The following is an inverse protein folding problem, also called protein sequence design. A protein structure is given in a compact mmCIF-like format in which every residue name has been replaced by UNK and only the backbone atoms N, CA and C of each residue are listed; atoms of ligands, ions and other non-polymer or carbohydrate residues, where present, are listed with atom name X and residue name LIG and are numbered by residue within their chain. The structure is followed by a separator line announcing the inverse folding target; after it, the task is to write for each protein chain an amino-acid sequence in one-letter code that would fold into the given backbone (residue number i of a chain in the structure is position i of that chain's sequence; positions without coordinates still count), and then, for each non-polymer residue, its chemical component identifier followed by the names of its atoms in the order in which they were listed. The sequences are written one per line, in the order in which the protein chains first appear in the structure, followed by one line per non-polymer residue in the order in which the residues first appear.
data_IF_878073082618
#
_entry.id   IF_878073082618
#
_cell.length_a   1.000
_cell.length_b   1.000
_cell.length_c   1.000
_cell.angle_alpha   90.00
_cell.angle_beta   90.00
_cell.angle_gamma   90.00
#
_symmetry.space_group_name_H-M   'P 1'
#
loop_
_entity.id
_entity.type
_entity.pdbx_description
1 polymer ?
#
# COMPACT_ATOMS: atom_id res chain seq x y z
N UNK A 1 3.77 -22.74 6.28
CA UNK A 1 2.91 -21.97 5.31
C UNK A 1 2.58 -20.33 5.99
N UNK A 2 2.85 -19.62 5.31
CA UNK A 2 2.43 -18.49 5.78
C UNK A 2 1.63 -17.65 6.62
N UNK A 3 1.08 -17.48 7.56
CA UNK A 3 -0.28 -16.88 7.87
C UNK A 3 -0.39 -15.02 7.81
N UNK A 4 -1.13 -15.23 6.21
CA UNK A 4 -1.62 -14.12 5.65
C UNK A 4 -2.20 -13.14 6.43
N UNK A 5 -3.22 -13.17 7.18
CA UNK A 5 -4.00 -12.54 8.02
C UNK A 5 -3.13 -11.76 9.07
N UNK A 6 -2.39 -12.76 9.69
CA UNK A 6 -1.47 -12.25 10.45
C UNK A 6 0.12 -11.61 9.99
N UNK A 7 -0.10 -11.17 8.72
CA UNK A 7 0.84 -10.74 7.79
C UNK A 7 0.41 -9.09 7.59
N UNK A 8 -0.81 -8.94 6.67
CA UNK A 8 -1.48 -7.75 6.89
C UNK A 8 -1.90 -7.30 8.15
N UNK A 9 -1.96 -7.92 9.32
CA UNK A 9 -2.30 -7.26 10.74
C UNK A 9 -0.95 -6.63 10.97
N UNK A 10 -0.01 -6.71 10.32
CA UNK A 10 1.32 -6.16 10.73
C UNK A 10 1.76 -4.57 10.81
N UNK A 11 0.38 -4.11 9.27
CA UNK A 11 0.27 -2.85 9.02
C UNK A 11 -0.29 -1.84 9.92
N UNK A 12 -1.48 -3.00 11.24
CA UNK A 12 -1.87 -1.89 11.88
C UNK A 12 -1.07 -1.16 13.12
N UNK A 13 -1.11 0.30 13.58
CA UNK A 13 -0.50 1.22 14.25
C UNK A 13 0.10 2.15 13.20
N UNK A 14 0.82 3.68 13.89
CA UNK A 14 1.29 4.19 13.26
C UNK A 14 2.39 4.46 12.67
N UNK A 15 3.01 4.84 11.50
CA UNK A 15 3.82 4.98 10.59
C UNK A 15 4.42 6.10 10.23
N UNK A 16 5.53 6.75 10.03
CA UNK A 16 6.50 7.38 9.11
C UNK A 16 7.19 6.66 7.92
N UNK A 17 6.26 7.51 6.44
CA UNK A 17 6.51 7.34 5.52
C UNK A 17 7.70 7.94 4.95
N UNK A 18 8.43 7.43 4.28
CA UNK A 18 9.88 7.85 3.41
C UNK A 18 9.39 7.70 1.88
N UNK A 19 9.85 8.64 0.80
CA UNK A 19 9.16 8.06 -0.89
C UNK A 19 9.85 8.63 -1.26
N UNK A 20 10.36 7.71 -2.82
CA UNK A 20 11.84 8.04 -3.88
C UNK A 20 10.60 7.62 -4.72
N UNK A 21 10.89 8.55 -5.86
CA UNK A 21 10.74 8.06 -7.21
C UNK A 21 10.94 8.19 -7.98
N UNK A 22 11.48 7.57 -8.81
CA UNK A 22 12.44 7.34 -10.33
C UNK A 22 11.47 7.45 -11.57
N UNK A 23 11.85 8.43 -11.90
CA UNK A 23 11.27 8.55 -13.52
C UNK A 23 11.64 8.24 -14.54
N UNK A 24 11.07 8.44 -16.05
CA UNK A 24 11.45 7.61 -16.83
C UNK A 24 13.15 8.68 -17.35
N UNK A 25 11.92 9.90 -17.23
CA UNK A 25 13.25 11.32 -17.76
C UNK A 25 14.35 11.17 -16.60
N UNK A 26 14.47 10.28 -15.81
CA UNK A 26 15.90 10.21 -15.07
C UNK A 26 15.86 11.33 -13.67
N UNK A 27 14.32 11.75 -13.78
CA UNK A 27 14.33 12.55 -12.56
C UNK A 27 14.03 12.33 -11.36
N UNK A 28 14.34 12.36 -10.01
CA UNK A 28 14.02 12.02 -8.91
C UNK A 28 12.75 13.09 -7.99
N UNK A 29 12.25 12.51 -7.86
CA UNK A 29 10.78 13.09 -6.99
C UNK A 29 10.69 12.65 -5.69
N UNK A 30 10.81 13.34 -4.40
CA UNK A 30 10.46 12.67 -3.01
C UNK A 30 9.69 13.35 -2.30
N UNK A 31 8.88 12.11 -1.56
CA UNK A 31 7.83 12.53 -0.33
C UNK A 31 7.93 12.19 1.28
N UNK A 32 7.41 12.45 2.01
CA UNK A 32 7.27 12.50 3.45
C UNK A 32 5.98 12.16 3.47
N UNK A 33 5.56 11.13 4.60
CA UNK A 33 4.67 11.44 5.13
C UNK A 33 4.20 10.61 6.47
N UNK A 34 3.13 10.32 7.04
CA UNK A 34 2.48 8.97 8.08
C UNK A 34 1.29 8.96 7.47
N UNK A 35 1.78 7.35 8.16
CA UNK A 35 0.79 6.51 7.95
C UNK A 35 -0.15 5.67 9.05
N UNK A 36 -1.73 5.77 8.84
CA UNK A 36 -2.67 5.03 9.78
C UNK A 36 -2.92 3.66 9.83
N UNK A 37 -2.26 2.47 9.67
CA UNK A 37 -3.33 0.87 10.09
C UNK A 37 -4.55 0.62 10.85
N UNK A 38 -5.42 0.16 11.08
CA UNK A 38 -6.18 0.10 11.70
C UNK A 38 -7.03 -1.01 11.23
N UNK A 39 -7.53 -2.16 12.56
CA UNK A 39 -7.92 -2.96 12.69
C UNK A 39 -9.51 -2.73 11.75
N UNK A 40 -9.86 -3.80 10.58
CA UNK A 40 -11.44 -3.86 10.11
C UNK A 40 -11.94 -5.45 10.16
N UNK A 41 -13.34 -5.16 10.17
CA UNK A 41 -14.15 -6.26 10.04
C UNK A 41 -13.94 -7.26 11.30
N UNK A 42 -13.06 -6.94 12.46
CA UNK A 42 -13.26 -7.79 13.65
C UNK A 42 -11.60 -8.46 13.56
N UNK A 43 -10.47 -7.90 12.97
CA UNK A 43 -9.32 -8.30 12.49
C UNK A 43 -9.28 -8.89 11.36
N UNK A 44 -9.95 -9.34 10.34
CA UNK A 44 -10.16 -9.80 8.91
C UNK A 44 -9.76 -8.68 7.66
N UNK A 45 -9.42 -7.77 8.29
CA UNK A 45 -8.56 -6.79 7.52
C UNK A 45 -8.22 -5.53 7.96
N UNK A 46 -7.28 -4.81 7.23
CA UNK A 46 -6.71 -3.29 7.87
C UNK A 46 -7.31 -2.50 6.72
N UNK A 47 -8.01 -1.75 7.15
CA UNK A 47 -7.65 0.02 6.83
C UNK A 47 -6.43 1.01 6.93
N UNK A 48 -5.76 1.00 6.09
CA UNK A 48 -4.55 1.85 5.61
C UNK A 48 -4.50 3.54 4.89
N UNK A 49 -4.18 4.39 6.09
CA UNK A 49 -4.20 5.58 5.64
C UNK A 49 -2.95 6.25 5.79
N UNK A 50 -2.72 6.52 4.33
CA UNK A 50 -1.26 7.25 4.04
C UNK A 50 -1.48 9.03 4.10
N UNK A 51 -1.23 10.19 4.64
CA UNK A 51 -1.35 11.38 4.44
C UNK A 51 0.46 11.56 3.91
N UNK A 52 0.55 12.71 3.29
CA UNK A 52 2.03 13.08 3.20
C UNK A 52 1.88 14.35 2.02
N UNK A 53 2.93 14.56 1.58
CA UNK A 53 3.33 16.07 0.66
C UNK A 53 4.21 15.36 -0.26
N UNK A 54 4.19 15.21 -1.44
CA UNK A 54 4.90 14.64 -2.48
C UNK A 54 5.65 15.80 -3.14
N UNK A 55 6.81 15.97 -3.99
CA UNK A 55 7.57 17.08 -4.72
C UNK A 55 7.05 16.89 -6.13
N UNK A 56 6.56 18.32 -6.36
CA UNK A 56 5.59 18.00 -7.94
C UNK A 56 4.55 18.03 -7.98
N UNK A 57 3.74 17.19 -6.72
CA UNK A 57 2.54 16.87 -6.72
C UNK A 57 1.47 17.93 -5.31
N UNK A 58 2.28 18.06 -4.14
CA UNK A 58 1.46 18.38 -3.02
C UNK A 58 1.24 17.62 -2.22
N UNK A 59 0.16 18.08 -1.74
CA UNK A 59 -0.12 17.06 -0.56
C UNK A 59 -1.03 15.80 -0.95
N UNK A 60 -0.67 15.06 -0.64
CA UNK A 60 -1.15 13.74 -1.24
C UNK A 60 -2.21 12.89 0.22
N UNK A 61 -2.70 11.99 -0.12
CA UNK A 61 -3.86 11.59 0.52
C UNK A 61 -4.20 9.76 -0.02
N UNK A 62 -3.95 9.25 0.62
CA UNK A 62 -4.47 7.63 0.21
C UNK A 62 -5.27 6.82 1.04
N UNK A 63 -5.97 5.94 1.21
CA UNK A 63 -7.00 5.25 1.91
C UNK A 63 -6.67 4.14 0.79
N UNK A 64 -6.55 2.87 1.97
CA UNK A 64 -6.52 1.39 1.02
C UNK A 64 -6.95 0.64 2.28
N UNK A 65 -7.76 -0.57 1.60
CA UNK A 65 -8.36 -1.55 2.28
C UNK A 65 -7.31 -2.73 1.85
N UNK A 66 -7.07 -3.69 3.20
CA UNK A 66 -6.22 -4.79 3.01
C UNK A 66 -7.28 -6.17 3.41
N UNK A 67 -7.20 -6.64 2.97
CA UNK A 67 -7.93 -8.47 3.82
C UNK A 67 -7.15 -9.41 3.04
N UNK A 68 -7.31 -10.74 3.75
CA UNK A 68 -6.80 -12.09 3.14
C UNK A 68 -8.40 -12.31 2.77
N UNK A 69 -8.62 -13.05 1.50
CA UNK A 69 -9.15 -13.88 1.52
C UNK A 69 -9.05 -15.71 1.26
N UNK A 70 -9.07 -16.50 2.49
CA UNK A 70 -8.98 -17.54 3.06
C UNK A 70 -9.52 -18.72 1.38
N UNK A 71 -10.27 -18.85 0.95
CA UNK A 71 -11.09 -19.22 0.01
C UNK A 71 -10.13 -19.02 -1.26
N UNK A 72 -9.99 -18.05 -1.45
CA UNK A 72 -9.11 -17.92 -3.36
C UNK A 72 -6.90 -17.76 -2.03
N UNK A 73 -7.06 -17.76 -1.46
CA UNK A 73 -5.74 -17.61 -0.93
C UNK A 73 -4.65 -16.76 -1.67
N UNK A 74 -5.51 -15.51 -1.18
CA UNK A 74 -4.97 -14.05 -2.09
C UNK A 74 -5.50 -13.26 -0.85
N UNK A 75 -4.13 -12.28 -1.17
CA UNK A 75 -4.86 -10.71 -0.20
C UNK A 75 -5.31 -9.67 -1.50
N UNK A 76 -6.03 -9.09 -1.08
CA UNK A 76 -7.50 -8.42 -1.73
C UNK A 76 -6.80 -6.22 -1.26
N UNK A 77 -6.45 -5.85 -1.89
CA UNK A 77 -6.22 -4.48 -1.76
C UNK A 77 -7.19 -3.10 -2.98
N UNK A 78 -8.08 -2.63 -2.25
CA UNK A 78 -8.64 -1.36 -2.50
C UNK A 78 -8.05 -0.26 -2.41
N UNK A 79 -7.71 0.51 -2.82
CA UNK A 79 -6.33 1.68 -2.67
C UNK A 79 -7.80 3.11 -3.80
N UNK A 80 -8.13 4.10 -2.47
CA UNK A 80 -8.56 5.75 -3.54
C UNK A 80 -7.64 6.68 -2.87
N UNK A 81 -7.23 7.56 -3.95
CA UNK A 81 -6.50 8.74 -3.85
C UNK A 81 -7.05 9.97 -3.95
N UNK A 82 -5.83 10.92 -3.21
CA UNK A 82 -6.41 12.40 -3.50
C UNK A 82 -6.27 12.78 -5.00
N UNK A 83 -5.87 11.94 -5.54
CA UNK A 83 -5.59 12.36 -7.21
C UNK A 83 -6.68 12.05 -8.19
N UNK A 84 -7.63 11.09 -7.40
CA UNK A 84 -8.99 10.42 -8.44
C UNK A 84 -8.57 9.33 -8.66
N UNK A 85 -7.41 8.53 -8.80
CA UNK A 85 -7.01 7.21 -8.45
C UNK A 85 -7.75 6.43 -7.76
N UNK A 86 -8.97 5.81 -8.25
CA UNK A 86 -9.47 4.47 -7.83
C UNK A 86 -8.86 2.87 -8.42
N UNK A 87 -8.33 1.90 -7.47
CA UNK A 87 -7.64 0.57 -8.36
C UNK A 87 -8.07 -0.32 -7.03
N UNK A 88 -8.47 -1.75 -7.29
CA UNK A 88 -7.93 -2.80 -6.57
C UNK A 88 -7.13 -3.94 -7.21
N UNK A 89 -6.16 -4.43 -6.42
CA UNK A 89 -5.14 -5.16 -6.62
C UNK A 89 -5.41 -7.14 -5.86
N UNK A 90 -5.16 -7.56 -6.41
CA UNK A 90 -5.02 -8.72 -6.14
C UNK A 90 -3.43 -9.44 -6.13
N UNK A 91 -3.24 -9.98 -4.81
CA UNK A 91 -1.71 -10.14 -4.82
C UNK A 91 -1.46 -11.90 -3.95
N UNK A 92 -0.74 -12.30 -3.39
CA UNK A 92 -0.26 -13.15 -2.96
C UNK A 92 1.37 -13.19 -1.86
N UNK A 93 1.52 -13.75 -0.70
CA UNK A 93 2.69 -13.97 -0.28
C UNK A 93 3.39 -15.15 -0.66
N UNK A 94 4.40 -14.77 -1.50
CA UNK A 94 5.43 -15.68 -1.63
C UNK A 94 6.09 -16.18 -0.45
N UNK A 95 6.49 -17.72 -0.33
CA UNK A 95 7.05 -18.44 0.56
C UNK A 95 7.55 -17.25 2.30
N UNK A 96 7.33 -16.78 2.49
CA UNK A 96 7.85 -15.58 3.53
C UNK A 96 7.06 -14.42 4.07
N UNK A 97 7.93 -12.75 4.04
CA UNK A 97 7.43 -12.05 4.09
C UNK A 97 7.60 -10.78 3.02
N UNK A 98 7.21 -11.61 1.97
CA UNK A 98 7.36 -10.50 0.49
C UNK A 98 6.15 -10.89 0.21
N UNK A 99 5.03 -9.62 0.32
CA UNK A 99 4.13 -9.89 -0.21
C UNK A 99 4.05 -9.49 -1.90
N UNK A 100 3.33 -9.92 -3.32
CA UNK A 100 3.36 -9.44 -4.56
C UNK A 100 1.93 -9.12 -4.78
N UNK A 101 1.82 -8.13 -5.67
CA UNK A 101 0.78 -7.75 -6.24
C UNK A 101 0.64 -6.90 -7.45
N UNK A 102 -0.24 -7.09 -8.57
CA UNK A 102 -0.62 -7.22 -9.63
C UNK A 102 -1.73 -6.09 -9.96
N UNK A 103 -1.83 -4.97 -10.96
CA UNK A 103 -2.53 -4.26 -11.21
C UNK A 103 -1.98 -3.98 -12.78
N UNK A 104 -3.01 -4.31 -13.65
CA UNK A 104 -3.63 -3.83 -15.07
C UNK A 104 -4.75 -2.79 -15.21
N UNK A 105 -4.27 -2.28 -15.97
CA UNK A 105 -5.33 -1.03 -16.53
C UNK A 105 -4.98 -0.07 -17.61
N UNK A 106 -5.63 1.40 -17.41
CA UNK A 106 -5.53 2.48 -17.90
C UNK A 106 -4.96 3.63 -17.32
N UNK A 107 -3.65 4.42 -17.85
CA UNK A 107 -3.46 5.54 -17.69
C UNK A 107 -3.74 6.76 -18.40
N UNK A 108 -4.50 7.95 -18.60
CA UNK A 108 -4.47 8.64 -19.84
C UNK A 108 -5.09 7.63 -20.59
N UNK A 109 -5.54 6.88 -20.94
CA UNK A 109 -5.95 6.44 -22.03
C UNK A 109 -4.80 4.74 -22.33
N UNK A 110 -3.67 5.06 -22.14
CA UNK A 110 -2.55 4.08 -22.35
C UNK A 110 -2.36 3.21 -21.62
N UNK A 111 -1.86 1.57 -21.96
CA UNK A 111 -2.03 0.51 -20.99
C UNK A 111 -0.93 0.80 -19.99
N UNK A 112 -1.50 0.61 -19.16
CA UNK A 112 -0.53 0.83 -17.50
C UNK A 112 -0.75 -1.06 -17.19
N UNK A 113 0.98 -1.31 -16.56
CA UNK A 113 0.97 -2.59 -15.46
C UNK A 113 1.92 -1.42 -14.88
N UNK A 114 1.45 -2.40 -13.11
CA UNK A 114 1.83 -2.22 -11.95
C UNK A 114 2.13 -2.99 -11.17
N UNK A 115 3.59 -3.70 -10.88
CA UNK A 115 4.13 -4.39 -9.89
C UNK A 115 4.14 -3.82 -8.42
N UNK A 116 3.31 -4.31 -7.34
CA UNK A 116 3.71 -3.73 -6.18
C UNK A 116 4.38 -5.27 -5.55
N UNK A 117 5.60 -4.92 -5.07
CA UNK A 117 6.27 -5.83 -3.74
C UNK A 117 6.50 -4.67 -2.38
N UNK A 118 5.82 -5.81 -1.43
CA UNK A 118 5.69 -5.46 0.28
C UNK A 118 6.75 -6.40 0.45
N UNK A 119 7.62 -5.87 1.22
CA UNK A 119 8.40 -6.48 2.27
C UNK A 119 8.56 -6.13 3.39
N UNK A 120 8.06 -6.92 4.37
CA UNK A 120 7.64 -6.90 5.93
C UNK A 120 9.09 -7.47 6.69
N UNK A 121 10.48 -6.23 6.75
CA UNK A 121 11.42 -6.38 7.01
C UNK A 121 11.93 -6.50 8.19
N UNK A 122 11.33 -6.20 9.38
CA UNK A 122 11.00 -6.18 10.56
C UNK A 122 9.30 -5.87 11.28
N UNK A 123 9.27 -6.31 12.77
CA UNK A 123 7.93 -5.57 13.14
C UNK A 123 7.91 -4.18 13.50
N UNK A 124 8.64 -3.57 13.16
CA UNK A 124 8.58 -2.28 13.27
C UNK A 124 8.85 -1.43 11.85
N UNK A 125 9.32 -1.98 10.90
CA UNK A 125 9.64 -1.51 9.80
C UNK A 125 8.80 -2.68 8.32
N UNK A 126 8.83 -1.84 7.09
CA UNK A 126 8.23 -2.75 5.84
C UNK A 126 8.88 -1.26 4.65
N UNK A 127 8.93 -1.97 3.70
CA UNK A 127 9.09 -1.25 2.29
C UNK A 127 8.16 -1.98 1.67
N UNK A 128 7.90 -0.92 1.01
CA UNK A 128 7.29 -0.84 -0.66
C UNK A 128 7.71 -0.35 -1.57
N UNK A 129 7.71 -1.40 -2.75
CA UNK A 129 8.63 -1.44 -4.09
C UNK A 129 7.60 -1.28 -5.33
N UNK A 130 7.37 -0.51 -5.76
CA UNK A 130 6.75 -0.05 -6.93
C UNK A 130 7.24 -0.24 -8.21
N UNK A 131 6.79 -0.89 -9.46
CA UNK A 131 7.29 -0.87 -10.63
C UNK A 131 5.66 -0.44 -11.44
N UNK A 132 5.74 1.02 -12.35
CA UNK A 132 4.87 0.56 -13.24
C UNK A 132 5.03 0.89 -14.82
N UNK A 133 4.77 0.06 -15.68
CA UNK A 133 4.71 -0.06 -16.93
C UNK A 133 3.89 0.43 -17.64
N UNK A 134 3.94 1.60 -18.82
CA UNK A 134 3.41 2.45 -19.94
C UNK A 134 3.85 1.99 -21.32
N UNK A 135 2.62 1.44 -21.73
CA UNK A 135 2.84 0.43 -23.21
C UNK A 135 4.07 -0.25 -22.99
N UNK A 136 4.50 -1.00 -21.97
CA UNK A 136 5.44 -1.73 -21.57
C UNK A 136 6.85 -1.45 -21.49
N UNK A 137 7.35 0.24 -21.49
CA UNK A 137 8.38 0.66 -20.94
C UNK A 137 8.19 0.95 -19.42
N UNK A 138 9.19 1.06 -18.37
CA UNK A 138 9.14 1.52 -17.09
C UNK A 138 9.04 2.85 -16.64
N UNK A 139 8.12 3.28 -16.71
CA UNK A 139 7.77 5.04 -16.31
C UNK A 139 8.17 5.67 -15.08
N UNK A 140 7.81 4.22 -14.20
CA UNK A 140 8.07 4.94 -13.23
C UNK A 140 8.53 3.74 -11.98
N UNK A 141 9.47 3.73 -11.13
CA UNK A 141 10.38 2.98 -9.63
C UNK A 141 9.53 3.87 -8.66
N UNK A 142 8.74 3.61 -7.82
CA UNK A 142 8.24 4.21 -6.08
C UNK A 142 9.30 3.01 -5.35
N UNK A 143 10.09 3.52 -4.50
CA UNK A 143 10.08 3.26 -3.34
C UNK A 143 9.81 3.96 -2.17
N UNK A 144 9.03 3.06 -1.18
CA UNK A 144 8.15 3.01 0.07
C UNK A 144 9.14 2.92 1.39
N UNK A 145 9.25 3.83 1.97
CA UNK A 145 9.70 3.19 3.50
C UNK A 145 9.04 3.77 4.73
N UNK A 146 8.35 2.43 5.40
CA UNK A 146 7.41 2.68 6.92
C UNK A 146 8.60 2.19 7.77
N UNK A 147 8.39 3.27 9.02
CA UNK A 147 9.34 3.21 10.12
C UNK A 147 8.07 3.31 11.04
N UNK A 148 7.58 2.19 11.98
CA UNK A 148 6.36 2.48 12.83
C UNK A 148 6.96 3.61 14.05
N UNK A 149 6.16 4.67 14.12
CA UNK A 149 6.19 5.65 14.89
C UNK A 149 5.66 5.69 16.54
N UNK A 150 4.36 4.26 16.22
CA UNK A 150 3.23 4.14 17.74
C UNK A 150 2.88 2.92 16.58
N UNK A 151 2.68 2.23 18.42
CA UNK A 151 2.00 0.74 18.54
C UNK A 151 0.71 0.48 18.71
N UNK A 152 0.18 2.08 19.07
CA UNK A 152 -1.32 2.02 19.74
C UNK A 152 -2.63 1.36 18.44
N UNK A 153 -3.09 0.03 19.15
CA UNK A 153 -3.88 -0.20 18.00
C UNK A 153 -5.19 0.55 18.18
N UNK A 154 -5.36 1.29 17.35
CA UNK A 154 -6.46 1.97 16.73
C UNK A 154 -7.59 1.02 16.13
N UNK A 155 -8.63 0.77 16.65
CA UNK A 155 -9.39 0.19 16.15
C UNK A 155 -10.70 1.02 15.82
N UNK A 156 -11.27 0.99 14.23
CA UNK A 156 -12.27 1.65 14.08
C UNK A 156 -13.48 1.99 15.28
N UNK A 157 -14.22 3.08 15.21
CA UNK A 157 -15.50 3.77 16.03
C UNK A 157 -16.25 2.40 15.91
N UNK A 158 -17.05 1.51 16.68
CA UNK A 158 -17.77 0.57 16.66
C UNK A 158 -19.26 1.93 16.50
N UNK A 159 -19.66 1.91 15.11
CA UNK A 159 -20.83 2.55 14.58
C UNK A 159 -21.82 2.04 15.87
N UNK A 160 -22.63 3.15 16.70
CA UNK A 160 -23.51 2.93 16.84
C UNK A 160 -24.77 3.04 15.89
N UNK A 161 -25.44 1.55 15.71
CA UNK A 161 -26.54 1.51 14.96
C UNK A 161 -27.77 2.14 16.17
N UNK A 162 -28.05 2.91 15.64
CA UNK A 162 -29.93 3.10 16.50
C UNK A 162 -30.65 2.85 16.05
#
# INVERSE_FOLDING_TARGET
MVNAENSINRLIGEWRANMTFNMEDGSIAKGRGTAIGRSIALGRGVQFVLKGNMEGIGSYEENNLVAYDPEEDTICLFTVTSLGIVQSRIGRYDSGDTLMMRWNGRIDGRSTEREITVSLTSDDSFTIRQVDHIDGNVSMVGEYHYQRSGKKVLEEPVPTFA
#
